data_IF_239763384549
#
_entry.id   IF_239763384549
#
_cell.length_a   1.000
_cell.length_b   1.000
_cell.length_c   1.000
_cell.angle_alpha   90.00
_cell.angle_beta   90.00
_cell.angle_gamma   90.00
#
_symmetry.space_group_name_H-M   'P 1'
#
loop_
_entity.id
_entity.type
_entity.pdbx_description
1 polymer ?
#
# COMPACT_ATOMS: atom_id res chain seq x y z
N UNK A 1 22.82 11.32 -8.17
CA UNK A 1 21.82 10.53 -8.69
C UNK A 1 21.95 9.25 -8.85
N UNK A 2 21.32 8.15 -8.52
CA UNK A 2 21.10 7.02 -8.72
C UNK A 2 21.29 6.22 -9.89
N UNK A 3 22.45 5.22 -10.19
CA UNK A 3 23.19 4.84 -11.48
C UNK A 3 21.90 4.28 -11.94
N UNK A 4 21.69 4.53 -12.64
CA UNK A 4 20.59 3.78 -13.34
C UNK A 4 20.78 1.85 -14.07
N UNK A 5 22.03 1.40 -14.15
CA UNK A 5 22.48 0.53 -14.28
C UNK A 5 22.18 -0.41 -12.98
N UNK A 6 22.68 0.17 -11.77
CA UNK A 6 22.14 -0.23 -10.54
C UNK A 6 20.69 -0.71 -9.70
N UNK A 7 19.32 0.26 -11.05
CA UNK A 7 18.65 -0.31 -10.64
C UNK A 7 17.92 -0.99 -11.65
N UNK A 8 19.22 -2.15 -12.79
CA UNK A 8 18.69 -2.96 -13.61
C UNK A 8 19.11 -4.61 -13.24
N UNK A 9 20.12 -4.50 -12.25
CA UNK A 9 20.71 -5.89 -10.93
C UNK A 9 18.90 -6.06 -10.00
N UNK A 10 18.70 -7.44 -10.03
CA UNK A 10 17.46 -7.44 -9.46
C UNK A 10 17.58 -7.62 -7.90
N UNK A 11 18.78 -7.27 -7.32
CA UNK A 11 19.37 -7.88 -6.24
C UNK A 11 19.49 -6.28 -5.31
N UNK A 12 18.40 -6.26 -4.69
CA UNK A 12 18.10 -5.62 -3.72
C UNK A 12 19.00 -4.10 -3.61
N UNK A 13 18.26 -3.23 -4.25
CA UNK A 13 19.05 -1.85 -3.99
C UNK A 13 17.87 -1.25 -2.86
N UNK A 14 18.40 -1.43 -1.33
CA UNK A 14 18.03 -1.10 -0.12
C UNK A 14 18.71 0.23 0.47
N UNK A 15 18.09 1.49 -0.16
CA UNK A 15 18.50 2.40 0.16
C UNK A 15 17.87 3.34 1.21
N UNK A 16 16.42 2.73 1.43
CA UNK A 16 15.95 4.10 2.11
C UNK A 16 15.16 3.16 4.10
N UNK A 17 15.57 3.59 4.84
CA UNK A 17 14.67 3.00 6.02
C UNK A 17 13.31 3.43 5.99
N UNK A 18 13.00 5.14 5.52
CA UNK A 18 11.33 5.14 5.52
C UNK A 18 10.99 5.29 4.33
N UNK A 19 9.85 4.82 3.68
CA UNK A 19 9.36 4.95 2.76
C UNK A 19 7.25 5.48 2.20
N UNK A 20 7.69 7.08 2.62
CA UNK A 20 5.69 7.32 2.39
C UNK A 20 5.50 7.60 0.90
N UNK A 21 4.11 7.13 0.29
CA UNK A 21 4.09 7.39 -1.35
C UNK A 21 2.72 7.39 -1.02
N UNK A 22 1.80 7.89 -1.93
CA UNK A 22 0.79 7.93 -2.46
C UNK A 22 1.02 7.29 -3.92
N UNK A 23 0.98 6.49 -4.59
CA UNK A 23 0.72 5.71 -6.14
C UNK A 23 -0.17 6.31 -6.93
N UNK A 24 0.10 6.32 -8.24
CA UNK A 24 -1.04 6.81 -8.95
C UNK A 24 -2.14 5.68 -9.34
N UNK A 25 -3.48 5.84 -8.64
CA UNK A 25 -4.21 4.44 -9.45
C UNK A 25 -5.29 4.64 -10.25
N UNK A 26 -4.85 3.28 -10.70
CA UNK A 26 -6.34 3.00 -12.18
C UNK A 26 -5.74 2.07 -12.75
N UNK A 27 -6.83 1.41 -13.24
CA UNK A 27 -6.74 0.45 -14.67
C UNK A 27 -6.72 1.50 -15.80
N UNK A 28 -6.78 2.77 -15.96
CA UNK A 28 -6.47 3.88 -17.15
C UNK A 28 -5.09 4.06 -17.57
N UNK A 29 -4.17 4.13 -16.59
CA UNK A 29 -2.76 3.75 -16.78
C UNK A 29 -1.78 2.73 -16.47
N UNK A 30 -2.59 1.25 -17.27
CA UNK A 30 -1.87 0.06 -17.14
C UNK A 30 -0.03 0.39 -17.63
N UNK A 31 0.76 -0.04 -16.80
CA UNK A 31 2.30 -0.65 -17.54
C UNK A 31 2.06 -1.57 -18.11
N UNK A 32 2.36 -1.63 -19.06
CA UNK A 32 2.64 -2.89 -20.29
C UNK A 32 3.31 -3.64 -20.86
N UNK A 33 4.44 -2.76 -20.39
CA UNK A 33 5.78 -2.78 -21.24
C UNK A 33 6.57 -3.91 -20.75
N UNK A 34 7.12 -4.81 -21.16
CA UNK A 34 7.09 -6.11 -20.99
C UNK A 34 8.39 -6.51 -20.05
N UNK A 35 9.53 -5.33 -21.00
CA UNK A 35 10.74 -5.01 -20.02
C UNK A 35 10.97 -4.92 -18.82
N UNK A 36 10.04 -3.75 -18.25
CA UNK A 36 9.19 -3.05 -17.13
C UNK A 36 8.74 -4.63 -16.04
N UNK A 37 7.55 -5.37 -16.59
CA UNK A 37 7.21 -5.83 -16.11
C UNK A 37 7.94 -7.63 -15.70
N UNK A 38 8.80 -7.64 -16.14
CA UNK A 38 9.93 -8.79 -15.75
C UNK A 38 10.59 -8.45 -14.62
N UNK A 39 10.68 -7.23 -14.00
CA UNK A 39 11.77 -6.79 -12.76
C UNK A 39 10.22 -7.42 -11.59
N UNK A 40 8.92 -7.85 -11.63
CA UNK A 40 8.24 -7.73 -10.81
C UNK A 40 7.68 -8.93 -10.98
N UNK A 41 7.84 -9.16 -10.06
CA UNK A 41 7.07 -10.96 -9.27
C UNK A 41 5.47 -10.98 -9.29
N UNK A 42 4.86 -9.52 -8.51
CA UNK A 42 3.68 -8.99 -8.68
C UNK A 42 3.32 -8.99 -10.02
N UNK A 43 3.83 -8.57 -10.91
CA UNK A 43 3.49 -8.36 -12.65
C UNK A 43 3.05 -9.79 -13.62
N UNK A 44 3.84 -10.85 -12.53
CA UNK A 44 3.49 -12.58 -13.09
C UNK A 44 1.92 -13.10 -12.79
N UNK A 45 1.66 -13.99 -13.75
CA UNK A 45 0.07 -14.47 -13.51
C UNK A 45 0.38 -15.87 -11.93
N UNK A 46 -0.42 -15.70 -10.89
CA UNK A 46 -0.55 -16.19 -9.78
C UNK A 46 -2.06 -17.16 -10.66
N UNK A 47 -1.75 -18.29 -9.72
CA UNK A 47 -2.66 -19.47 -9.82
C UNK A 47 -3.02 -19.89 -8.03
N UNK A 48 -4.12 -19.39 -8.02
CA UNK A 48 -4.92 -19.87 -6.86
C UNK A 48 -5.39 -20.82 -6.51
N UNK A 49 -4.72 -22.42 -5.54
CA UNK A 49 -5.18 -23.68 -5.51
C UNK A 49 -6.58 -23.56 -4.61
N UNK A 50 -7.47 -23.65 -5.19
CA UNK A 50 -8.93 -24.06 -4.20
C UNK A 50 -8.86 -24.24 -3.23
N UNK A 51 -8.03 -25.55 -3.13
CA UNK A 51 -8.36 -26.61 -1.94
C UNK A 51 -7.30 -25.54 -1.26
N UNK A 52 -6.11 -25.49 -1.18
CA UNK A 52 -5.30 -24.98 -0.15
C UNK A 52 -5.43 -22.89 0.13
N UNK A 53 -6.32 -22.76 -0.46
CA UNK A 53 -6.17 -21.37 -0.78
C UNK A 53 -4.88 -20.51 -1.12
N UNK A 54 -4.03 -21.24 -0.71
CA UNK A 54 -1.99 -20.58 -1.79
C UNK A 54 -2.37 -20.26 -2.98
N UNK A 55 -1.68 -18.97 -3.26
CA UNK A 55 -1.22 -18.43 -4.14
C UNK A 55 0.26 -18.93 -4.76
N UNK A 56 0.39 -19.23 -6.29
CA UNK A 56 1.38 -19.80 -6.90
C UNK A 56 2.03 -18.94 -8.00
N UNK A 57 3.14 -18.19 -7.85
CA UNK A 57 3.84 -17.25 -9.07
C UNK A 57 3.86 -18.26 -10.45
N UNK A 58 3.75 -18.54 -11.26
CA UNK A 58 4.06 -18.56 -12.68
C UNK A 58 4.77 -17.72 -13.63
N UNK A 59 5.62 -18.52 -14.61
CA UNK A 59 6.78 -18.29 -15.47
C UNK A 59 5.74 -16.92 -16.24
N UNK A 60 4.40 -16.80 -16.21
CA UNK A 60 3.77 -15.86 -17.16
C UNK A 60 3.64 -14.78 -17.11
N UNK A 61 4.13 -13.55 -17.42
CA UNK A 61 3.81 -12.10 -17.15
C UNK A 61 2.04 -11.81 -17.30
N UNK A 62 1.65 -10.88 -16.72
CA UNK A 62 0.27 -10.56 -17.14
C UNK A 62 0.57 -9.78 -18.49
N UNK A 63 -0.57 -9.60 -19.29
CA UNK A 63 -0.35 -8.58 -20.21
C UNK A 63 -0.60 -6.66 -20.13
N UNK A 64 -0.87 -6.50 -18.73
CA UNK A 64 -0.66 -5.26 -18.18
C UNK A 64 -0.74 -5.60 -16.59
N UNK A 65 -0.34 -4.05 -16.28
CA UNK A 65 -0.58 -3.94 -14.49
C UNK A 65 -0.50 -2.68 -14.16
N UNK A 66 -1.34 -2.52 -13.40
CA UNK A 66 -1.96 -1.29 -12.42
C UNK A 66 -0.39 -0.83 -11.73
N UNK A 67 -0.04 0.63 -11.80
CA UNK A 67 0.70 1.11 -11.38
C UNK A 67 0.91 1.18 -9.82
N UNK A 68 -0.18 0.70 -8.80
CA UNK A 68 -0.03 0.88 -7.60
C UNK A 68 0.42 -0.27 -6.94
N UNK A 69 0.62 -1.50 -7.74
CA UNK A 69 0.64 -3.00 -7.73
C UNK A 69 2.38 -2.58 -7.70
N UNK A 70 2.81 -2.61 -9.38
CA UNK A 70 4.43 -2.30 -9.12
C UNK A 70 5.02 -1.02 -8.22
N UNK A 71 4.12 -0.72 -7.85
CA UNK A 71 4.62 0.39 -6.34
C UNK A 71 4.71 -0.29 -5.36
N UNK A 72 4.10 -0.88 -4.89
CA UNK A 72 4.38 -1.92 -3.61
C UNK A 72 5.55 -2.66 -3.43
N UNK A 73 5.86 -3.51 -4.76
CA UNK A 73 7.04 -4.07 -4.98
C UNK A 73 8.03 -3.41 -5.10
N UNK A 74 8.00 -2.11 -5.65
CA UNK A 74 9.39 -1.02 -6.38
C UNK A 74 9.26 -0.76 -4.51
N UNK A 75 9.14 0.00 -4.12
CA UNK A 75 8.84 0.34 -2.62
C UNK A 75 9.76 -0.87 -1.47
N UNK A 76 9.09 -1.74 -1.95
CA UNK A 76 9.60 -2.74 -0.87
C UNK A 76 10.77 -3.01 -1.11
N UNK A 77 11.70 -3.14 -3.24
CA UNK A 77 12.93 -3.45 -3.42
C UNK A 77 13.79 -2.28 -2.83
N UNK A 78 12.94 -1.04 -2.63
CA UNK A 78 13.93 0.32 -2.23
C UNK A 78 14.27 0.10 -0.63
N UNK A 79 13.50 -0.42 0.44
CA UNK A 79 13.72 -0.44 1.60
C UNK A 79 14.87 -1.29 2.16
N UNK A 80 15.80 -1.28 2.97
CA UNK A 80 15.96 -1.63 3.91
C UNK A 80 15.39 -2.69 4.78
N UNK A 81 16.14 -4.02 4.94
CA UNK A 81 15.89 -4.71 5.75
C UNK A 81 15.41 -3.96 7.00
N UNK A 82 13.70 -4.41 7.64
CA UNK A 82 13.25 -3.58 8.99
C UNK A 82 13.02 -2.21 8.47
N UNK A 83 13.02 -1.66 7.54
CA UNK A 83 12.60 -0.44 6.53
C UNK A 83 11.00 -0.29 6.94
N UNK A 84 10.81 1.18 7.36
CA UNK A 84 9.13 1.42 7.10
C UNK A 84 8.80 1.67 6.09
N UNK A 85 6.96 1.39 5.31
CA UNK A 85 6.84 2.57 4.71
C UNK A 85 5.25 2.68 4.86
N UNK A 86 4.96 3.81 4.55
CA UNK A 86 3.46 3.91 4.65
C UNK A 86 3.10 4.15 2.87
N UNK A 87 2.09 3.34 2.81
CA UNK A 87 1.46 3.61 1.55
C UNK A 87 0.26 3.74 0.78
N UNK A 88 -0.16 4.64 0.32
CA UNK A 88 -1.80 4.58 -0.14
C UNK A 88 -2.71 4.03 -0.77
N UNK A 89 -3.15 2.90 -0.78
CA UNK A 89 -3.70 1.90 -1.86
C UNK A 89 -5.39 1.77 -1.73
N UNK A 90 -5.72 1.08 -2.73
CA UNK A 90 -7.13 1.62 -3.34
C UNK A 90 -7.83 0.14 -2.31
N UNK A 91 -8.82 -0.03 -1.84
CA UNK A 91 -9.54 -1.49 -0.97
C UNK A 91 -9.68 -2.26 -1.57
N UNK A 92 -9.78 -1.68 -3.34
CA UNK A 92 -9.76 -3.41 -3.82
C UNK A 92 -8.39 -4.07 -3.87
N UNK A 93 -7.21 -3.59 -3.57
CA UNK A 93 -5.98 -4.45 -3.55
C UNK A 93 -6.15 -5.43 -2.07
N UNK A 94 -6.89 -4.50 -0.83
CA UNK A 94 -7.07 -5.29 0.20
C UNK A 94 -8.43 -6.22 0.37
N UNK A 95 -9.47 -6.54 -0.85
CA UNK A 95 -10.72 -6.78 -0.50
C UNK A 95 -11.21 -7.47 -1.42
N UNK A 96 -10.52 -7.24 -3.00
CA UNK A 96 -11.15 -8.13 -4.05
C UNK A 96 -10.22 -9.73 -3.71
N UNK A 97 -11.37 -10.71 -4.15
CA UNK A 97 -10.64 -11.80 -4.15
C UNK A 97 -9.94 -12.35 -5.15
N UNK A 98 -9.66 -11.41 -6.09
CA UNK A 98 -8.30 -11.84 -7.60
C UNK A 98 -7.58 -11.45 -7.22
N UNK A 99 -7.11 -10.58 -6.52
CA UNK A 99 -5.70 -9.88 -5.34
C UNK A 99 -5.20 -9.98 -4.56
N UNK A 100 -5.87 -11.76 -4.28
CA UNK A 100 -5.31 -12.25 -2.80
C UNK A 100 -4.00 -12.29 -2.94
N UNK A 101 -3.45 -13.00 -3.82
CA UNK A 101 -2.08 -12.65 -4.44
C UNK A 101 -1.16 -11.65 -3.77
N UNK A 102 -1.26 -10.48 -3.71
CA UNK A 102 -0.87 -9.09 -3.72
C UNK A 102 -0.90 -9.63 -1.90
N UNK A 103 -1.90 -9.63 -1.60
CA UNK A 103 -1.83 -9.82 0.14
C UNK A 103 -1.17 -10.90 0.74
N UNK A 104 -0.63 -11.75 0.28
CA UNK A 104 -0.07 -13.00 0.49
C UNK A 104 1.22 -12.33 0.09
N UNK A 105 1.93 -12.00 -0.84
CA UNK A 105 2.74 -11.68 -1.26
C UNK A 105 3.54 -10.61 -0.12
N UNK A 106 2.92 -9.79 0.27
CA UNK A 106 2.65 -8.53 1.27
C UNK A 106 3.00 -9.27 2.53
N UNK A 107 2.03 -10.03 3.11
CA UNK A 107 2.47 -10.67 4.40
C UNK A 107 3.60 -11.55 4.05
N UNK A 108 4.25 -12.22 3.25
CA UNK A 108 5.51 -12.84 3.03
C UNK A 108 6.70 -12.28 3.29
N UNK A 109 6.45 -10.84 2.80
CA UNK A 109 7.40 -9.79 2.61
C UNK A 109 7.70 -8.76 3.80
N UNK A 110 6.47 -8.25 4.48
CA UNK A 110 6.52 -7.89 5.45
C UNK A 110 5.52 -8.23 7.04
N UNK A 111 6.05 -7.56 7.66
CA UNK A 111 4.99 -7.29 9.10
C UNK A 111 4.21 -6.33 8.59
N UNK A 112 2.95 -6.08 8.73
CA UNK A 112 1.67 -5.27 8.84
C UNK A 112 1.49 -4.41 9.68
N UNK A 113 2.12 -3.27 10.51
CA UNK A 113 2.28 -2.58 11.14
C UNK A 113 0.59 -1.81 12.02
N UNK A 114 0.37 -1.19 10.75
CA UNK A 114 -1.23 -0.55 10.77
C UNK A 114 -2.02 -0.68 9.56
N UNK A 115 -3.34 -0.94 9.67
CA UNK A 115 -4.18 -0.30 8.21
C UNK A 115 -5.00 0.38 8.99
N UNK A 116 -5.66 1.60 8.04
CA UNK A 116 -6.37 2.84 8.13
C UNK A 116 -6.85 3.04 7.14
N UNK A 117 -8.11 2.79 7.47
CA UNK A 117 -9.36 3.09 6.35
C UNK A 117 -9.36 4.22 6.52
N UNK A 118 -9.35 4.86 5.47
CA UNK A 118 -10.05 6.10 5.23
C UNK A 118 -11.28 6.87 4.83
N UNK A 119 -11.86 7.77 4.92
CA UNK A 119 -13.01 8.70 4.40
C UNK A 119 -13.24 8.22 2.92
N UNK A 120 -14.64 7.90 2.37
CA UNK A 120 -14.35 8.00 1.14
C UNK A 120 -14.33 9.14 0.29
N UNK A 121 -14.82 10.62 0.99
CA UNK A 121 -14.33 11.73 0.46
C UNK A 121 -13.14 12.07 0.41
N UNK A 122 -12.13 11.06 1.09
CA UNK A 122 -11.00 12.09 1.52
C UNK A 122 -9.73 12.39 -0.36
N UNK A 123 -9.86 11.88 -1.07
CA UNK A 123 -9.87 12.68 -2.44
C UNK A 123 -10.52 12.85 -3.46
N UNK A 124 -11.55 13.37 -2.51
CA UNK A 124 -13.04 13.91 -3.47
C UNK A 124 -12.67 15.60 -3.36
N UNK A 125 -12.81 16.35 -4.81
CA UNK A 125 -13.95 15.67 -5.95
C UNK A 125 -13.24 15.00 -6.73
N UNK A 126 -11.86 15.23 -6.78
CA UNK A 126 -10.91 14.85 -7.96
C UNK A 126 -10.63 12.56 -8.10
N UNK A 127 -10.96 12.17 -7.12
CA UNK A 127 -11.34 10.84 -7.24
C UNK A 127 -12.28 10.25 -6.28
N UNK A 128 -12.89 9.40 -6.30
CA UNK A 128 -13.66 9.03 -5.83
C UNK A 128 -13.23 7.40 -5.32
N UNK A 129 -12.33 7.05 -5.73
CA UNK A 129 -11.37 5.57 -5.32
C UNK A 129 -11.56 5.47 -3.45
N UNK A 130 -12.42 4.73 -2.67
CA UNK A 130 -12.11 4.49 -1.77
C UNK A 130 -10.74 3.73 -1.08
N UNK A 131 -10.08 4.16 -0.03
CA UNK A 131 -8.12 3.71 -0.24
C UNK A 131 -8.46 3.75 1.62
N UNK A 132 -7.30 2.89 1.39
CA UNK A 132 -6.37 2.33 3.05
C UNK A 132 -5.03 3.04 3.03
N UNK A 133 -4.55 3.27 4.27
CA UNK A 133 -3.23 3.65 4.14
C UNK A 133 -2.58 2.67 5.28
N UNK A 134 -1.72 1.78 4.52
CA UNK A 134 -1.23 0.44 4.87
C UNK A 134 0.72 1.09 5.52
N UNK A 135 0.92 0.99 6.71
CA UNK A 135 2.09 0.65 7.27
C UNK A 135 2.94 -0.45 7.67
N UNK A 136 4.09 -0.67 6.57
CA UNK A 136 4.31 -1.90 6.78
C UNK A 136 5.91 -1.68 6.81
N UNK A 137 6.58 -3.03 7.88
CA UNK A 137 7.52 -2.95 8.11
C UNK A 137 8.25 -4.47 7.43
N UNK A 138 9.22 -4.07 6.61
CA UNK A 138 10.15 -4.83 5.79
C UNK A 138 10.61 -6.19 6.41
N UNK A 139 10.14 -7.34 6.25
CA UNK A 139 11.21 -8.27 6.76
C UNK A 139 12.60 -8.21 6.80
N UNK A 140 13.13 -8.46 8.03
CA UNK A 140 14.58 -9.05 7.03
C UNK A 140 15.12 -10.63 6.85
N UNK A 141 16.05 -10.82 6.17
CA UNK A 141 16.71 -12.30 5.72
C UNK A 141 16.05 -13.57 6.70
N UNK A 142 16.28 -12.93 8.45
CA UNK A 142 16.59 -13.93 9.03
C UNK A 142 15.23 -14.03 9.67
N UNK A 143 14.36 -13.08 9.49
CA UNK A 143 12.61 -13.61 9.76
C UNK A 143 12.25 -14.37 9.01
N UNK A 144 12.21 -14.06 7.53
CA UNK A 144 11.54 -14.96 6.37
C UNK A 144 12.01 -16.27 6.73
N UNK A 145 13.83 -16.48 7.07
CA UNK A 145 14.18 -17.81 6.82
C UNK A 145 13.73 -18.37 8.05
N UNK A 146 13.43 -18.15 9.21
CA UNK A 146 13.21 -18.16 10.49
C UNK A 146 11.47 -18.95 10.04
N UNK A 147 10.66 -18.43 9.29
CA UNK A 147 9.19 -18.51 9.00
C UNK A 147 9.03 -19.41 7.95
N UNK A 148 9.99 -19.68 7.49
CA UNK A 148 9.78 -20.76 5.78
C UNK A 148 10.56 -22.18 6.80
N UNK A 149 11.65 -21.92 7.53
CA UNK A 149 11.95 -23.14 8.39
C UNK A 149 10.60 -23.84 9.20
N UNK A 150 10.39 -22.97 10.18
CA UNK A 150 9.19 -23.01 11.05
C UNK A 150 7.60 -23.71 10.22
N UNK A 151 7.66 -23.22 8.88
CA UNK A 151 6.14 -23.16 8.48
C UNK A 151 5.15 -22.59 9.15
N UNK A 152 5.17 -21.34 9.97
CA UNK A 152 4.86 -20.92 10.65
C UNK A 152 4.86 -19.16 10.70
N UNK A 153 4.63 -18.45 9.79
CA UNK A 153 4.47 -16.28 10.48
C UNK A 153 4.58 -16.35 11.76
N UNK A 154 5.15 -15.32 12.00
CA UNK A 154 5.18 -14.91 13.79
C UNK A 154 4.02 -13.84 13.72
N UNK A 155 3.02 -14.64 14.76
CA UNK A 155 2.22 -13.54 15.35
C UNK A 155 2.26 -12.08 15.89
N UNK A 156 1.77 -11.17 15.52
CA UNK A 156 1.97 -9.86 16.03
C UNK A 156 0.29 -9.45 15.98
N UNK A 157 0.22 -8.27 16.61
CA UNK A 157 -0.57 -7.42 16.88
C UNK A 157 -0.78 -6.40 15.50
N UNK A 158 -1.87 -5.82 15.00
CA UNK A 158 -1.98 -4.94 13.74
C UNK A 158 -3.04 -3.83 14.05
N UNK A 159 -2.63 -2.57 14.55
CA UNK A 159 -3.65 -1.57 14.91
C UNK A 159 -4.34 -1.11 13.24
N UNK A 160 -5.58 -1.10 13.84
CA UNK A 160 -6.40 -0.65 12.94
C UNK A 160 -7.55 0.58 12.95
N UNK A 161 -7.83 1.27 12.25
CA UNK A 161 -8.27 2.37 12.37
C UNK A 161 -9.02 3.04 11.18
N UNK A 162 -10.68 3.28 11.43
CA UNK A 162 -11.13 4.10 10.28
C UNK A 162 -10.93 5.62 10.45
N UNK A 163 -11.18 6.27 9.58
CA UNK A 163 -11.19 7.92 9.22
C UNK A 163 -12.67 8.23 8.87
N UNK A 164 -13.46 8.78 10.30
CA UNK A 164 -14.89 8.74 9.61
C UNK A 164 -15.12 10.25 9.06
N UNK A 165 -14.29 10.73 9.37
CA UNK A 165 -14.01 12.39 8.74
C UNK A 165 -13.06 12.70 7.90
N UNK A 166 -13.15 13.73 6.70
CA UNK A 166 -12.12 14.41 6.44
C UNK A 166 -12.51 16.10 6.85
N UNK A 167 -11.53 17.16 6.55
CA UNK A 167 -12.32 18.37 7.02
C UNK A 167 -12.83 18.90 5.86
N UNK A 168 -13.12 18.26 4.59
CA UNK A 168 -14.09 19.33 3.70
C UNK A 168 -15.28 17.91 3.46
N UNK A 169 -15.74 18.45 2.46
CA UNK A 169 -17.20 17.70 1.71
C UNK A 169 -16.54 17.01 0.45
N UNK A 170 -17.42 16.28 0.04
CA UNK A 170 -17.47 15.23 -1.66
C UNK A 170 -17.14 16.61 -2.44
N UNK A 171 -17.49 17.90 -2.66
CA UNK A 171 -17.35 19.30 -3.47
C UNK A 171 -15.65 19.90 -2.92
N UNK A 172 -14.93 19.76 -2.10
CA UNK A 172 -14.13 19.99 -1.83
C UNK A 172 -14.26 21.54 -0.98
N UNK A 173 -15.76 22.02 -0.09
CA UNK A 173 -15.91 22.69 0.43
C UNK A 173 -15.70 22.71 1.89
N UNK A 174 -14.73 23.29 2.99
CA UNK A 174 -14.20 23.17 3.98
C UNK A 174 -15.67 22.45 5.27
N UNK A 175 -15.49 21.42 5.90
CA UNK A 175 -16.11 21.09 7.33
C UNK A 175 -15.54 21.57 8.27
N UNK A 176 -16.13 22.65 9.27
CA UNK A 176 -15.85 22.62 10.44
C UNK A 176 -16.38 22.26 11.64
N UNK A 177 -15.83 22.03 12.80
CA UNK A 177 -16.25 21.77 14.17
C UNK A 177 -17.31 22.56 14.42
N UNK A 178 -18.32 22.23 15.20
CA UNK A 178 -19.63 23.37 15.66
C UNK A 178 -19.65 23.09 17.19
N UNK A 179 -19.63 23.81 17.94
CA UNK A 179 -20.03 23.77 19.11
C UNK A 179 -22.02 23.90 19.46
N UNK A 180 -22.15 23.35 20.15
CA UNK A 180 -23.90 23.13 21.06
C UNK A 180 -24.56 23.99 20.39
N UNK A 181 -24.27 25.55 20.27
CA UNK A 181 -24.81 26.44 19.71
C UNK A 181 -24.91 26.81 17.81
N UNK A 182 -23.98 26.10 17.41
CA UNK A 182 -23.64 25.71 16.10
C UNK A 182 -22.91 26.91 15.52
N UNK A 183 -22.17 27.11 16.32
CA UNK A 183 -20.87 28.09 15.60
C UNK A 183 -19.91 27.77 15.83
N UNK A 184 -18.33 27.58 14.74
CA UNK A 184 -17.69 27.29 14.22
C UNK A 184 -16.64 27.10 15.54
N UNK A 185 -16.33 26.11 15.85
CA UNK A 185 -14.88 25.98 16.97
C UNK A 185 -13.70 26.42 15.91
N UNK A 186 -13.29 27.87 16.76
CA UNK A 186 -11.72 28.24 15.92
C UNK A 186 -10.78 27.59 17.21
N UNK A 187 -9.50 27.15 16.61
CA UNK A 187 -8.62 27.16 17.52
C UNK A 187 -7.64 27.70 17.48
N UNK A 188 -7.42 28.51 19.01
CA UNK A 188 -6.58 29.72 19.33
C UNK A 188 -5.37 29.89 18.91
N UNK A 189 -5.07 28.89 17.72
CA UNK A 189 -3.65 29.33 17.53
C UNK A 189 -3.51 29.53 15.77
N UNK A 190 -3.05 30.29 15.40
CA UNK A 190 -2.97 30.50 14.45
C UNK A 190 -2.55 30.16 12.83
N UNK A 191 -3.07 28.82 13.09
CA UNK A 191 -3.32 28.16 11.80
C UNK A 191 -4.34 27.43 12.26
N UNK A 192 -5.73 28.07 11.50
CA UNK A 192 -7.21 27.69 11.04
C UNK A 192 -7.25 26.28 10.90
N UNK A 193 -7.00 25.49 11.90
CA UNK A 193 -6.85 23.82 11.41
C UNK A 193 -8.42 23.61 11.41
N UNK A 194 -8.80 22.96 10.26
CA UNK A 194 -9.99 22.26 10.18
C UNK A 194 -10.07 21.04 11.20
N UNK A 195 -11.40 21.14 11.53
CA UNK A 195 -11.49 21.10 12.98
C UNK A 195 -12.00 19.68 12.40
N UNK A 196 -11.70 18.42 12.57
CA UNK A 196 -12.10 17.50 12.41
C UNK A 196 -13.15 16.28 13.05
#
# INVERSE_FOLDING_TARGET
GVDKSEIRNHNTIAYFDVIVTNPPFGSKIPVKDKNILEQFELAHIWENDKKTGTWTMTERLQSSVPPEILFIERCTQLLVDGGRMGIVLPDSILGSPGLGYIREWLIKNHRIVASIDLNADTFQPRNGTQTSVLFLQKKTKQQKDSEEKSGKMADYNIFMAMVEKVGHDKRGNPIFKRDKEGNEILVSDTNSVLVR
#
